data_IF_585785040068
#
_entry.id   IF_585785040068
#
_cell.length_a   1.000
_cell.length_b   1.000
_cell.length_c   1.000
_cell.angle_alpha   90.00
_cell.angle_beta   90.00
_cell.angle_gamma   90.00
#
_symmetry.space_group_name_H-M   'P 1'
#
loop_
_entity.id
_entity.type
_entity.pdbx_description
1 polymer ?
#
# COMPACT_ATOMS: atom_id res chain seq x y z
N UNK A 1 3.45 12.49 11.54
CA UNK A 1 2.33 12.82 10.46
C UNK A 1 1.47 12.49 10.57
N UNK A 2 0.15 13.24 10.83
CA UNK A 2 -0.43 13.31 11.30
C UNK A 2 -2.09 14.22 10.35
N UNK A 3 -2.76 13.28 9.77
CA UNK A 3 -3.56 13.58 8.65
C UNK A 3 -4.11 12.17 7.99
N UNK A 4 -5.40 12.63 8.08
CA UNK A 4 -6.67 11.56 7.53
C UNK A 4 -6.33 11.32 6.17
N UNK A 5 -7.35 10.03 5.65
CA UNK A 5 -7.46 9.95 3.61
C UNK A 5 -9.16 10.91 3.58
N UNK A 6 -8.76 11.54 2.48
CA UNK A 6 -9.45 12.67 1.89
C UNK A 6 -9.84 12.40 0.30
N UNK A 7 -10.84 13.07 0.24
CA UNK A 7 -10.98 13.53 -1.36
C UNK A 7 -10.60 14.40 -1.94
N UNK A 8 -10.16 15.12 -2.48
CA UNK A 8 -9.87 16.58 -3.43
C UNK A 8 -11.09 16.43 -4.36
N UNK A 9 -12.33 16.97 -3.89
CA UNK A 9 -13.35 17.47 -4.45
C UNK A 9 -13.51 17.49 -6.17
N UNK A 10 -12.09 18.71 -6.23
CA UNK A 10 -12.52 19.62 -7.37
C UNK A 10 -11.71 18.73 -8.71
N UNK A 11 -10.78 17.82 -8.21
CA UNK A 11 -9.98 16.35 -9.57
C UNK A 11 -11.05 15.04 -9.12
N UNK A 12 -12.36 14.99 -8.10
CA UNK A 12 -12.99 13.77 -8.19
C UNK A 12 -14.18 13.42 -9.25
N UNK A 13 -13.56 12.43 -10.17
CA UNK A 13 -14.98 12.49 -10.99
C UNK A 13 -15.93 11.54 -10.62
N UNK A 14 -16.28 11.31 -9.27
CA UNK A 14 -17.39 10.25 -9.18
C UNK A 14 -17.67 9.35 -9.35
N UNK A 15 -16.43 8.00 -9.83
CA UNK A 15 -16.68 7.03 -10.14
C UNK A 15 -16.59 5.89 -9.45
N UNK A 16 -16.26 6.03 -8.11
CA UNK A 16 -16.14 5.49 -6.39
C UNK A 16 -15.48 4.04 -6.69
N UNK A 17 -14.47 4.21 -8.08
CA UNK A 17 -13.29 3.07 -7.96
C UNK A 17 -12.77 3.15 -6.69
N UNK A 18 -12.18 3.99 -6.14
CA UNK A 18 -11.49 4.01 -4.65
C UNK A 18 -12.54 3.41 -3.70
N UNK A 19 -13.97 3.80 -3.33
CA UNK A 19 -14.48 3.35 -2.70
C UNK A 19 -14.72 1.50 -2.83
N UNK A 20 -14.69 0.66 -4.46
CA UNK A 20 -14.97 -0.74 -4.52
C UNK A 20 -13.92 -1.19 -3.82
N UNK A 21 -12.54 -0.35 -3.77
CA UNK A 21 -11.50 -1.47 -4.00
C UNK A 21 -10.93 -1.09 -2.03
N UNK A 22 -11.57 -0.47 -1.43
CA UNK A 22 -11.12 -0.15 0.00
C UNK A 22 -11.49 -1.17 0.88
N UNK A 23 -10.45 -2.22 0.92
CA UNK A 23 -10.56 -2.88 1.83
C UNK A 23 -11.17 -2.79 3.55
N UNK A 24 -10.99 -1.88 3.76
CA UNK A 24 -10.78 -1.76 5.46
C UNK A 24 -12.22 -0.78 5.55
N UNK A 25 -12.80 -0.68 4.16
CA UNK A 25 -14.46 -0.06 4.24
C UNK A 25 -14.54 1.32 4.76
N UNK A 26 -13.71 2.09 4.67
CA UNK A 26 -13.36 3.91 4.77
C UNK A 26 -13.95 4.52 4.21
N UNK A 27 -13.51 4.16 2.54
CA UNK A 27 -14.43 4.61 1.14
C UNK A 27 -15.75 4.28 0.67
N UNK A 28 -16.42 5.24 1.36
CA UNK A 28 -17.98 5.11 0.48
C UNK A 28 -18.55 6.15 -0.40
N UNK A 29 -19.57 5.31 -1.68
CA UNK A 29 -20.15 6.73 -2.10
C UNK A 29 -21.29 6.59 -1.54
N UNK A 30 -21.76 7.70 -1.13
CA UNK A 30 -22.78 8.77 -0.65
C UNK A 30 -23.39 10.19 -1.72
N UNK A 31 -24.51 10.18 -1.58
CA UNK A 31 -25.53 10.79 -3.18
C UNK A 31 -24.35 10.79 -4.32
N UNK A 32 -23.86 9.42 -4.83
CA UNK A 32 -23.35 9.86 -5.88
C UNK A 32 -21.63 10.64 -5.43
N UNK A 33 -21.21 11.16 -4.27
CA UNK A 33 -20.02 11.32 -3.94
C UNK A 33 -19.04 10.14 -3.16
N UNK A 34 -18.04 10.09 -3.17
CA UNK A 34 -16.87 9.19 -2.31
C UNK A 34 -16.66 10.37 -1.01
N UNK A 35 -16.87 9.81 -0.03
CA UNK A 35 -16.61 9.86 1.31
C UNK A 35 -15.81 9.31 2.17
N UNK A 36 -14.95 9.82 3.13
CA UNK A 36 -14.32 8.74 4.02
C UNK A 36 -15.37 8.82 5.65
N UNK A 37 -16.11 7.72 6.02
CA UNK A 37 -17.35 8.11 6.62
C UNK A 37 -15.98 7.54 7.92
N UNK A 38 -15.14 6.75 8.40
CA UNK A 38 -14.65 5.92 9.27
C UNK A 38 -12.83 6.39 9.10
N UNK A 39 -11.91 7.10 8.77
CA UNK A 39 -10.95 7.59 8.43
C UNK A 39 -9.91 6.85 9.37
N UNK A 40 -10.16 6.54 11.06
CA UNK A 40 -9.48 5.82 11.83
C UNK A 40 -9.10 4.35 11.14
N UNK A 41 -10.19 4.09 10.35
CA UNK A 41 -9.85 2.60 9.68
C UNK A 41 -8.95 1.91 9.02
N UNK A 42 -8.60 2.76 8.46
CA UNK A 42 -7.78 3.13 6.92
C UNK A 42 -6.20 2.61 7.60
N UNK A 43 -6.23 1.39 6.89
CA UNK A 43 -5.04 0.54 7.28
C UNK A 43 -4.03 1.12 6.40
N UNK A 44 -4.10 1.55 5.33
CA UNK A 44 -2.95 2.60 5.05
C UNK A 44 -2.54 1.98 3.96
N UNK A 45 -2.98 0.70 3.31
CA UNK A 45 -2.77 0.09 1.76
C UNK A 45 -2.67 0.73 0.70
N UNK A 46 -2.78 1.96 0.39
CA UNK A 46 -3.13 3.03 -0.71
C UNK A 46 -3.68 2.85 -2.03
N UNK A 47 -4.12 1.16 -2.10
CA UNK A 47 -4.77 0.86 -2.81
C UNK A 47 -6.63 1.61 -3.60
N UNK A 48 -6.47 2.60 -3.08
CA UNK A 48 -7.73 3.95 -3.21
C UNK A 48 -6.91 5.02 -4.39
N UNK A 49 -5.30 5.08 -3.98
CA UNK A 49 -4.50 5.68 -4.88
C UNK A 49 -4.57 5.62 -6.01
N UNK A 50 -3.79 3.64 -6.42
CA UNK A 50 -3.26 3.36 -7.13
C UNK A 50 -4.70 3.31 -8.26
N UNK A 51 -6.20 2.79 -7.72
CA UNK A 51 -7.10 2.55 -8.27
C UNK A 51 -7.55 4.57 -9.60
N UNK A 52 -7.44 5.16 -8.65
CA UNK A 52 -8.02 6.66 -8.96
C UNK A 52 -7.52 7.19 -10.11
N UNK A 53 -8.50 7.73 -11.04
CA UNK A 53 -7.82 7.70 -12.43
C UNK A 53 -7.60 9.67 -12.43
N UNK A 54 -8.29 9.92 -11.35
CA UNK A 54 -8.20 11.06 -11.49
C UNK A 54 -7.35 11.96 -10.27
N UNK A 55 -6.24 11.10 -9.73
CA UNK A 55 -5.11 10.77 -8.53
C UNK A 55 -5.93 11.96 -7.33
N UNK A 56 -7.92 11.54 -7.07
CA UNK A 56 -8.63 12.66 -6.56
C UNK A 56 -8.21 11.88 -5.06
N UNK A 57 -7.68 11.10 -4.26
CA UNK A 57 -7.62 10.53 -3.28
C UNK A 57 -6.02 11.25 -2.56
N UNK A 58 -6.79 12.09 -1.81
CA UNK A 58 -5.47 12.25 -0.17
C UNK A 58 -5.21 11.61 0.33
N UNK A 59 -4.13 10.89 0.20
CA UNK A 59 -3.42 10.43 1.31
C UNK A 59 -2.15 10.17 2.05
N UNK A 60 -2.25 10.92 3.20
CA UNK A 60 -1.05 11.78 3.73
C UNK A 60 -0.19 11.23 4.28
N UNK A 61 -0.24 9.24 4.39
CA UNK A 61 0.83 8.31 4.72
C UNK A 61 1.63 7.63 3.33
N UNK A 62 1.69 7.99 2.07
CA UNK A 62 2.06 7.93 1.09
C UNK A 62 3.00 9.00 0.45
N UNK A 63 4.02 9.17 0.53
CA UNK A 63 5.35 10.35 -0.01
C UNK A 63 5.05 9.68 -1.83
N UNK A 64 4.59 10.80 -2.23
CA UNK A 64 4.69 11.07 -3.37
C UNK A 64 6.05 10.34 -4.30
N UNK A 65 5.97 9.92 -5.31
CA UNK A 65 7.43 9.13 -5.81
C UNK A 65 7.68 8.03 -4.52
N UNK A 66 6.92 7.74 -3.69
CA UNK A 66 7.39 6.32 -2.97
C UNK A 66 7.32 5.17 -3.76
N UNK A 67 5.79 5.07 -4.50
CA UNK A 67 5.72 3.96 -5.45
C UNK A 67 6.49 3.95 -6.70
N UNK A 68 7.11 2.96 -7.35
CA UNK A 68 8.35 3.33 -8.54
C UNK A 68 7.82 2.15 -9.71
N UNK A 69 7.54 2.51 -10.62
CA UNK A 69 7.01 1.13 -11.63
C UNK A 69 7.88 -0.40 -11.75
N UNK A 70 6.98 -1.09 -11.48
CA UNK A 70 8.12 -2.16 -11.25
C UNK A 70 9.19 -2.66 -12.62
N UNK A 71 10.34 -2.92 -12.43
CA UNK A 71 10.99 -3.23 -12.74
C UNK A 71 11.21 -4.41 -13.12
N UNK A 72 10.95 -4.76 -14.22
CA UNK A 72 10.40 -6.26 -14.92
C UNK A 72 12.25 -7.17 -15.03
N UNK A 73 12.81 -6.45 -15.21
CA UNK A 73 14.54 -7.17 -15.42
C UNK A 73 14.81 -7.79 -14.10
N UNK A 74 14.82 -7.14 -12.68
CA UNK A 74 14.65 -7.11 -11.45
C UNK A 74 13.60 -8.70 -11.19
N UNK A 75 12.75 -9.29 -11.94
CA UNK A 75 11.91 -9.55 -11.84
C UNK A 75 12.23 -11.45 -12.09
N UNK A 76 12.85 -12.12 -11.93
CA UNK A 76 13.41 -13.74 -12.41
C UNK A 76 12.13 -14.59 -11.78
N UNK A 77 11.44 -14.91 -12.64
CA UNK A 77 10.43 -15.73 -12.87
C UNK A 77 10.61 -17.19 -12.01
N UNK A 78 11.76 -17.80 -12.16
CA UNK A 78 12.28 -19.35 -11.61
C UNK A 78 12.64 -18.85 -10.30
N UNK A 79 13.30 -17.57 -10.09
CA UNK A 79 13.48 -17.19 -8.62
C UNK A 79 12.36 -16.80 -7.10
N UNK A 80 11.23 -16.55 -8.39
CA UNK A 80 9.72 -16.21 -7.74
C UNK A 80 9.61 -17.72 -7.14
N UNK A 81 9.56 -18.25 -8.80
CA UNK A 81 8.25 -19.72 -8.71
C UNK A 81 9.76 -20.63 -7.50
N UNK A 82 10.65 -20.56 -6.74
CA UNK A 82 11.11 -21.31 -6.14
C UNK A 82 10.70 -20.62 -4.94
N UNK A 83 11.10 -19.33 -4.21
CA UNK A 83 10.75 -18.48 -3.42
C UNK A 83 8.76 -19.12 -2.61
N UNK A 84 8.33 -18.92 -3.57
CA UNK A 84 6.71 -19.22 -3.27
C UNK A 84 6.28 -20.68 -3.36
N UNK A 85 6.96 -21.69 -4.30
CA UNK A 85 6.95 -23.46 -3.94
C UNK A 85 7.81 -24.40 -2.73
N UNK A 86 9.08 -23.02 -2.31
CA UNK A 86 9.36 -23.96 -0.83
C UNK A 86 8.53 -23.90 0.65
N UNK A 87 8.89 -24.85 0.90
CA UNK A 87 8.65 -24.44 2.45
C UNK A 87 9.18 -23.37 3.04
N UNK A 88 8.13 -22.56 3.84
CA UNK A 88 8.96 -21.66 4.23
C UNK A 88 9.69 -21.74 5.86
N UNK A 89 10.67 -21.09 5.64
CA UNK A 89 11.88 -20.82 6.30
C UNK A 89 11.78 -22.12 8.02
N UNK A 90 12.68 -22.81 7.97
CA UNK A 90 12.73 -23.17 9.49
C UNK A 90 13.71 -21.83 10.28
N UNK A 91 13.05 -21.31 10.99
CA UNK A 91 13.75 -20.08 11.55
C UNK A 91 14.87 -20.76 12.93
N UNK A 92 16.24 -21.52 12.25
CA UNK A 92 17.26 -21.34 13.11
C UNK A 92 17.71 -19.92 13.14
N UNK A 93 18.07 -19.13 14.33
CA UNK A 93 18.84 -18.17 14.06
C UNK A 93 20.09 -18.94 14.45
N UNK A 94 20.97 -17.64 14.48
CA UNK A 94 22.36 -17.53 15.08
C UNK A 94 22.58 -16.08 16.26
N UNK A 95 23.27 -16.89 16.86
CA UNK A 95 23.03 -16.16 18.51
C UNK A 95 24.08 -14.79 18.08
N UNK A 96 23.66 -14.28 17.28
CA UNK A 96 24.71 -12.61 16.42
C UNK A 96 23.35 -11.94 16.32
N UNK A 97 23.56 -10.34 16.68
CA UNK A 97 22.91 -9.38 16.20
C UNK A 97 22.75 -9.31 14.87
N UNK A 98 21.69 -8.99 14.20
CA UNK A 98 21.52 -8.18 13.04
C UNK A 98 22.04 -6.84 12.90
N UNK A 99 22.38 -6.36 12.28
CA UNK A 99 23.07 -5.17 12.06
C UNK A 99 21.89 -4.47 11.65
N UNK A 100 21.85 -3.41 12.72
CA UNK A 100 20.74 -2.12 12.94
C UNK A 100 20.58 -1.40 11.78
N UNK A 101 21.62 -1.36 10.62
CA UNK A 101 21.08 -0.73 9.08
C UNK A 101 20.11 -1.95 8.35
N UNK A 102 20.94 -2.99 8.54
CA UNK A 102 20.32 -4.09 7.94
C UNK A 102 18.48 -3.83 8.17
N UNK A 103 18.30 -4.31 9.77
CA UNK A 103 16.87 -3.86 10.17
C UNK A 103 16.07 -2.69 9.68
N UNK A 104 17.11 -1.86 9.45
CA UNK A 104 16.02 -0.16 9.07
C UNK A 104 15.69 -0.72 7.55
N UNK A 105 16.54 -1.11 6.90
CA UNK A 105 16.40 -1.37 5.28
C UNK A 105 15.33 -2.28 5.07
N UNK A 106 15.10 -3.56 6.04
CA UNK A 106 14.11 -4.40 5.64
C UNK A 106 12.49 -3.82 6.14
N UNK A 107 12.91 -3.11 7.14
CA UNK A 107 11.49 -2.27 7.37
C UNK A 107 11.37 -1.37 6.69
N UNK A 108 11.90 -0.28 6.25
CA UNK A 108 11.67 0.54 5.09
C UNK A 108 10.77 -0.35 3.68
N UNK A 109 11.67 -1.41 3.18
CA UNK A 109 10.58 -2.55 2.65
C UNK A 109 9.20 -2.78 2.61
N UNK A 110 9.54 -3.29 3.91
CA UNK A 110 7.99 -3.69 4.66
C UNK A 110 6.78 -3.11 4.15
N UNK A 111 7.29 -2.12 4.08
CA UNK A 111 5.85 -0.57 3.92
C UNK A 111 5.62 -0.35 2.34
N UNK A 112 6.00 -1.63 1.45
CA UNK A 112 5.81 -1.79 0.48
C UNK A 112 5.10 -3.50 0.21
N UNK A 113 5.17 -3.89 1.35
CA UNK A 113 4.68 -5.62 0.97
C UNK A 113 3.58 -5.26 0.74
N UNK A 114 2.43 -5.68 -0.05
CA UNK A 114 1.18 -6.06 -0.46
C UNK A 114 0.54 -6.87 0.76
N UNK A 115 -0.85 -6.71 0.95
CA UNK A 115 -1.72 -7.23 1.90
C UNK A 115 -2.53 -7.76 1.79
#
# INVERSE_FOLDING_TARGET
MSGEISIDRDKCANCGACARDCVSGVLHVVNGRTEALHPEWCNRCGHCRAVCPAGAVINPFLVEGSARPVDRELLQPDCYREIMATRRSVRRYKDEPVPRTEVEEILDLMRFSPT
#
